data_IF_383255334406
#
_entry.id   IF_383255334406
#
_cell.length_a   1.000
_cell.length_b   1.000
_cell.length_c   1.000
_cell.angle_alpha   90.00
_cell.angle_beta   90.00
_cell.angle_gamma   90.00
#
_symmetry.space_group_name_H-M   'P 1'
#
loop_
_entity.id
_entity.type
_entity.pdbx_description
1 polymer ?
#
# COMPACT_ATOMS: atom_id res chain seq x y z
N UNK A 1 -36.94 -7.21 8.13
CA UNK A 1 -36.13 -6.27 9.32
C UNK A 1 -36.16 -4.58 9.23
N UNK A 2 -36.82 -3.96 9.58
CA UNK A 2 -36.14 -2.55 8.97
C UNK A 2 -34.63 -2.20 9.65
N UNK A 3 -33.71 -1.82 9.06
CA UNK A 3 -32.26 -1.33 9.70
C UNK A 3 -32.22 -0.45 10.96
N UNK A 4 -32.11 -0.72 12.03
CA UNK A 4 -32.12 -0.16 13.30
C UNK A 4 -31.34 1.35 12.87
N UNK A 5 -31.71 2.65 14.11
CA UNK A 5 -31.15 3.76 13.78
C UNK A 5 -29.51 3.75 14.29
N UNK A 6 -28.94 2.71 14.52
CA UNK A 6 -27.31 2.74 14.92
C UNK A 6 -26.96 2.26 13.47
N UNK A 7 -27.70 1.44 12.52
CA UNK A 7 -27.36 0.57 11.26
C UNK A 7 -27.08 1.98 10.34
N UNK A 8 -27.93 2.75 10.43
CA UNK A 8 -28.22 4.16 9.30
C UNK A 8 -27.08 4.85 9.38
N UNK A 9 -26.82 5.05 10.83
CA UNK A 9 -25.58 6.49 11.22
C UNK A 9 -23.99 5.43 10.90
N UNK A 10 -23.79 4.06 10.96
CA UNK A 10 -22.48 3.30 10.47
C UNK A 10 -22.35 3.79 9.26
N UNK A 11 -23.20 3.68 8.29
CA UNK A 11 -23.15 3.87 7.06
C UNK A 11 -21.82 2.70 6.64
N UNK A 12 -22.38 1.50 6.80
CA UNK A 12 -21.20 0.42 6.47
C UNK A 12 -21.17 0.00 4.91
N UNK A 13 -20.42 0.13 4.65
CA UNK A 13 -19.49 -0.64 2.82
C UNK A 13 -19.28 -1.58 3.49
N UNK A 14 -20.05 -2.95 3.02
CA UNK A 14 -19.37 -3.69 3.63
C UNK A 14 -18.50 -4.86 2.64
N UNK A 15 -18.32 -4.46 1.63
CA UNK A 15 -17.48 -4.70 0.61
C UNK A 15 -15.90 -4.26 0.90
N UNK A 16 -16.12 -2.67 2.35
CA UNK A 16 -14.29 -2.28 2.67
C UNK A 16 -13.94 -3.16 4.16
N UNK A 17 -14.98 -4.35 4.37
CA UNK A 17 -14.43 -5.48 5.07
C UNK A 17 -13.65 -6.20 4.45
N UNK A 18 -12.09 -6.42 4.81
CA UNK A 18 -11.15 -6.92 3.91
C UNK A 18 -10.43 -8.00 5.43
N UNK A 19 -10.32 -9.54 4.13
CA UNK A 19 -9.66 -10.24 4.89
C UNK A 19 -8.51 -10.68 4.27
N UNK A 20 -7.42 -11.77 5.38
CA UNK A 20 -6.50 -12.06 4.70
C UNK A 20 -6.51 -13.71 4.45
N UNK A 21 -7.13 -13.76 3.12
CA UNK A 21 -7.29 -15.42 3.50
C UNK A 21 -5.92 -16.22 2.59
N UNK A 22 -5.40 -15.58 2.05
CA UNK A 22 -3.96 -16.00 2.30
C UNK A 22 -2.73 -14.69 2.31
N UNK A 23 -1.68 -15.68 2.76
CA UNK A 23 -0.32 -14.70 3.25
C UNK A 23 0.97 -15.11 3.08
N UNK A 24 1.57 -14.36 2.20
CA UNK A 24 3.05 -14.93 1.76
C UNK A 24 4.12 -13.80 2.62
N UNK A 25 5.27 -14.03 3.38
CA UNK A 25 6.01 -13.34 4.25
C UNK A 25 7.22 -13.50 2.91
N UNK A 26 8.04 -12.58 2.85
CA UNK A 26 8.99 -12.69 2.20
C UNK A 26 10.28 -11.82 2.55
N UNK A 27 11.22 -12.01 2.67
CA UNK A 27 12.56 -11.41 3.26
C UNK A 27 13.78 -11.08 2.32
N UNK A 28 14.26 -10.25 2.40
CA UNK A 28 16.02 -10.10 1.94
C UNK A 28 16.84 -9.52 2.53
N UNK A 29 17.91 -9.48 3.14
CA UNK A 29 19.40 -9.06 3.66
C UNK A 29 18.85 -7.21 3.67
N UNK A 30 18.84 -6.18 4.21
CA UNK A 30 18.72 -5.60 4.55
C UNK A 30 19.39 -4.52 3.96
N UNK A 31 19.26 -3.66 2.97
CA UNK A 31 20.06 -2.68 2.15
C UNK A 31 19.27 -0.69 2.58
N UNK A 32 20.21 -0.37 2.83
CA UNK A 32 19.71 1.01 3.27
C UNK A 32 18.88 2.41 2.33
N UNK A 33 17.87 2.51 2.55
CA UNK A 33 16.96 3.59 2.17
C UNK A 33 16.49 2.71 1.11
N UNK A 34 16.37 1.26 0.71
CA UNK A 34 15.13 0.41 0.16
C UNK A 34 13.84 0.18 0.27
N UNK A 35 13.04 0.85 -0.45
CA UNK A 35 11.60 0.81 -0.88
C UNK A 35 11.37 -0.04 -1.05
N UNK A 36 9.74 0.15 -0.95
CA UNK A 36 8.94 -0.83 -1.68
C UNK A 36 9.21 -0.63 -3.14
N UNK A 37 9.00 -1.67 -4.00
CA UNK A 37 9.21 -1.74 -5.53
C UNK A 37 7.98 -1.17 -6.02
N UNK A 38 8.19 -0.16 -7.17
CA UNK A 38 7.34 0.53 -7.77
C UNK A 38 7.59 0.54 -8.76
N UNK A 39 6.43 0.16 -10.24
CA UNK A 39 5.83 -0.44 -9.76
C UNK A 39 5.45 -2.04 -9.14
N UNK A 40 4.64 -2.22 -8.45
CA UNK A 40 4.54 -3.23 -7.79
C UNK A 40 3.71 -4.08 -8.10
N UNK A 41 2.33 -3.38 -9.08
CA UNK A 41 1.12 -4.00 -9.39
C UNK A 41 1.02 -3.43 -10.54
N UNK A 42 0.38 -3.97 -11.72
CA UNK A 42 0.09 -3.91 -13.04
C UNK A 42 -1.19 -4.21 -13.50
N UNK A 43 -1.89 -4.33 -14.61
CA UNK A 43 -2.97 -4.85 -14.86
C UNK A 43 -3.28 -6.04 -14.43
N UNK A 44 -2.51 -7.03 -14.72
CA UNK A 44 -2.36 -8.70 -14.56
C UNK A 44 -1.97 -8.88 -13.06
N UNK A 45 -2.12 -8.03 -11.88
CA UNK A 45 -1.43 -8.39 -10.93
C UNK A 45 -0.17 -8.28 -10.42
N UNK A 46 0.53 -8.44 -9.33
CA UNK A 46 2.26 -8.37 -9.40
C UNK A 46 3.17 -7.81 -10.58
N UNK A 47 3.80 -7.35 -10.58
CA UNK A 47 4.54 -7.21 -11.46
C UNK A 47 5.81 -7.65 -11.80
N UNK A 48 5.88 -8.83 -13.05
CA UNK A 48 6.74 -9.85 -12.86
C UNK A 48 8.18 -9.73 -12.23
N UNK A 49 8.69 -10.54 -11.43
CA UNK A 49 10.44 -10.09 -10.93
C UNK A 49 9.97 -8.86 -9.86
N UNK A 50 9.02 -8.35 -9.63
CA UNK A 50 8.68 -6.85 -8.54
C UNK A 50 9.55 -7.67 -7.57
N UNK A 51 9.37 -8.98 -6.99
CA UNK A 51 9.55 -9.23 -5.81
C UNK A 51 11.07 -10.34 -5.76
N UNK A 52 11.33 -10.16 -6.93
CA UNK A 52 12.34 -11.83 -7.02
C UNK A 52 13.65 -11.78 -6.35
N UNK A 53 14.01 -10.41 -5.82
CA UNK A 53 14.86 -10.07 -4.47
C UNK A 53 14.76 -10.50 -3.20
N UNK A 54 13.52 -10.96 -3.29
CA UNK A 54 13.00 -11.41 -1.97
C UNK A 54 12.88 -13.05 -1.72
N UNK A 55 13.44 -13.47 -0.88
CA UNK A 55 13.41 -14.82 -0.58
C UNK A 55 11.95 -15.21 0.12
N UNK A 56 11.31 -16.22 -0.12
CA UNK A 56 9.73 -16.45 0.70
C UNK A 56 10.51 -17.36 2.14
N UNK A 57 9.73 -17.34 3.24
CA UNK A 57 9.78 -17.64 4.38
C UNK A 57 8.95 -18.90 4.51
N UNK A 58 8.72 -19.47 3.37
CA UNK A 58 7.63 -20.77 3.24
C UNK A 58 6.04 -20.32 3.88
N UNK A 59 5.33 -21.65 4.68
CA UNK A 59 4.20 -21.39 5.00
C UNK A 59 4.33 -21.21 6.58
N UNK A 60 3.32 -20.14 6.88
CA UNK A 60 3.45 -19.77 8.22
C UNK A 60 2.20 -20.54 8.94
N UNK A 61 2.39 -21.04 10.35
CA UNK A 61 0.94 -21.22 11.03
C UNK A 61 -0.35 -20.61 11.11
N UNK A 62 -1.42 -21.03 10.53
CA UNK A 62 -3.01 -20.31 10.57
C UNK A 62 -3.31 -19.91 11.52
N UNK A 63 -3.19 -20.84 12.58
CA UNK A 63 -3.45 -20.36 14.13
C UNK A 63 -3.07 -19.49 14.80
N UNK A 64 -1.60 -19.16 14.69
CA UNK A 64 -0.38 -17.97 15.18
C UNK A 64 -0.98 -16.70 14.16
N UNK A 65 -0.67 -16.72 13.38
CA UNK A 65 -1.75 -15.98 12.04
C UNK A 65 0.38 -14.86 11.89
N UNK A 66 0.18 -14.14 10.73
CA UNK A 66 0.67 -13.19 11.28
C UNK A 66 0.53 -11.71 11.89
N UNK A 67 0.99 -11.20 12.86
CA UNK A 67 0.55 -9.95 13.72
C UNK A 67 1.89 -8.75 13.13
N UNK A 68 0.96 -7.89 13.45
CA UNK A 68 1.62 -6.40 12.69
C UNK A 68 1.31 -5.76 14.35
N UNK A 69 2.04 -5.26 15.18
CA UNK A 69 1.89 -4.50 16.64
C UNK A 69 2.87 -3.06 16.53
N UNK A 70 1.95 -1.89 16.37
CA UNK A 70 2.13 -1.09 16.92
C UNK A 70 2.97 -0.75 18.16
N UNK A 71 4.07 -0.19 17.99
CA UNK A 71 4.55 -0.37 19.95
C UNK A 71 5.06 1.85 19.91
N UNK A 72 3.92 2.11 20.79
CA UNK A 72 3.85 3.74 20.70
C UNK A 72 4.13 4.26 21.80
N UNK A 73 5.02 4.31 22.92
CA UNK A 73 5.19 4.83 23.90
C UNK A 73 5.53 6.51 24.18
N UNK A 74 4.52 7.03 25.00
CA UNK A 74 4.28 8.52 25.19
C UNK A 74 4.79 8.72 26.76
N UNK A 75 5.20 10.23 27.42
CA UNK A 75 5.35 10.45 28.41
C UNK A 75 4.65 11.37 28.98
N UNK A 76 4.24 11.19 30.07
CA UNK A 76 2.86 12.07 30.30
C UNK A 76 3.71 13.91 31.45
N UNK A 77 3.16 14.69 30.95
CA UNK A 77 3.41 15.93 31.66
C UNK A 77 2.96 15.94 32.54
N UNK A 78 3.46 15.58 33.69
CA UNK A 78 2.53 16.04 35.54
C UNK A 78 2.85 16.95 35.87
N UNK A 79 1.82 17.91 36.04
CA UNK A 79 1.73 19.32 36.98
C UNK A 79 1.55 18.68 38.53
N UNK A 80 2.36 19.66 39.35
CA UNK A 80 2.20 19.47 40.29
C UNK A 80 0.97 19.34 40.97
N UNK A 81 0.27 18.81 42.24
CA UNK A 81 -0.84 19.06 42.72
C UNK A 81 -2.00 17.96 41.42
N UNK A 82 -1.39 18.15 40.53
CA UNK A 82 -2.57 17.65 39.61
C UNK A 82 -2.43 16.12 39.28
N UNK A 83 -3.94 15.47 39.66
CA UNK A 83 -4.68 14.27 39.26
C UNK A 83 -4.58 13.88 37.47
N UNK A 84 -4.62 14.19 37.27
CA UNK A 84 -4.62 13.90 35.28
C UNK A 84 -3.57 14.72 35.04
N UNK A 85 -2.60 14.03 33.88
CA UNK A 85 -1.51 14.55 32.73
C UNK A 85 -2.20 15.81 32.32
N UNK A 86 -1.27 16.89 32.11
CA UNK A 86 -1.65 17.93 31.22
C UNK A 86 -1.40 18.07 29.92
N UNK A 87 -0.09 17.15 29.12
CA UNK A 87 0.21 16.98 27.93
C UNK A 87 0.70 15.43 27.53
N UNK A 88 0.95 15.06 26.48
CA UNK A 88 1.53 13.64 26.14
C UNK A 88 2.95 14.34 25.10
N UNK A 89 4.13 13.40 25.20
CA UNK A 89 5.05 13.58 24.68
C UNK A 89 5.68 12.22 23.86
N UNK A 90 5.32 12.00 22.44
CA UNK A 90 5.72 10.91 21.79
C UNK A 90 7.50 10.90 22.34
N UNK A 91 7.87 9.64 23.06
CA UNK A 91 9.07 8.86 23.91
C UNK A 91 9.34 7.98 22.49
N UNK A 92 8.95 7.43 21.85
CA UNK A 92 9.22 5.97 20.76
C UNK A 92 8.05 5.47 19.92
N UNK A 93 8.86 5.19 18.77
CA UNK A 93 7.60 4.63 17.76
C UNK A 93 7.89 3.29 17.47
N UNK A 94 7.56 2.51 17.08
CA UNK A 94 7.95 1.18 16.30
C UNK A 94 6.95 0.53 15.91
N UNK A 95 7.63 -1.31 15.51
CA UNK A 95 6.36 -1.69 15.11
C UNK A 95 7.15 -3.21 14.77
N UNK A 96 6.58 -4.11 15.37
CA UNK A 96 6.45 -5.57 15.84
C UNK A 96 5.92 -6.82 14.47
N UNK A 97 6.86 -7.46 14.11
CA UNK A 97 6.19 -8.19 12.87
C UNK A 97 6.22 -9.71 14.21
N UNK A 98 5.13 -10.23 14.71
CA UNK A 98 5.38 -11.53 15.19
C UNK A 98 4.47 -12.78 13.68
N UNK A 99 5.47 -13.70 13.85
CA UNK A 99 5.00 -14.89 12.81
C UNK A 99 5.77 -16.03 13.04
N UNK A 100 5.28 -17.47 12.95
CA UNK A 100 5.42 -18.64 13.20
C UNK A 100 5.62 -19.29 11.95
N UNK A 101 6.86 -19.68 11.26
CA UNK A 101 7.38 -20.24 10.10
C UNK A 101 7.42 -21.93 10.39
N UNK A 102 6.87 -22.45 9.48
CA UNK A 102 6.62 -23.50 9.47
C UNK A 102 7.36 -24.49 8.59
N UNK A 103 8.34 -24.40 7.70
CA UNK A 103 9.21 -24.59 6.79
C UNK A 103 10.44 -24.33 6.76
N UNK A 104 11.65 -25.52 7.34
CA UNK A 104 12.94 -25.82 7.63
C UNK A 104 13.77 -24.62 6.14
N UNK A 105 13.48 -23.62 6.61
CA UNK A 105 14.23 -22.55 5.22
C UNK A 105 15.71 -21.79 5.32
N UNK A 106 16.44 -22.00 4.20
CA UNK A 106 17.89 -21.23 5.07
C UNK A 106 17.48 -20.38 5.53
N UNK A 107 17.16 -18.98 5.08
CA UNK A 107 16.71 -17.84 5.02
C UNK A 107 15.80 -17.61 6.55
N UNK A 108 14.93 -19.08 6.84
CA UNK A 108 14.21 -19.18 8.08
C UNK A 108 15.05 -18.89 9.07
N UNK A 109 16.14 -20.15 8.82
CA UNK A 109 17.67 -20.06 9.68
C UNK A 109 18.33 -19.14 10.13
N UNK A 110 18.49 -18.27 9.28
CA UNK A 110 19.43 -16.87 9.72
C UNK A 110 18.75 -15.96 10.26
N UNK A 111 17.40 -15.87 10.09
CA UNK A 111 16.58 -14.80 10.80
C UNK A 111 16.25 -15.44 12.29
N UNK A 112 15.95 -16.57 12.70
CA UNK A 112 15.73 -17.46 13.49
C UNK A 112 16.75 -17.24 15.25
N UNK A 113 18.11 -17.68 13.88
CA UNK A 113 19.71 -17.93 14.84
C UNK A 113 20.17 -16.75 15.11
N UNK A 114 19.86 -15.59 14.14
CA UNK A 114 21.05 -14.51 13.91
C UNK A 114 22.28 -15.08 13.28
N UNK A 115 22.26 -16.06 12.54
CA UNK A 115 23.34 -16.78 11.58
C UNK A 115 23.48 -16.46 9.84
N UNK A 116 24.89 -16.27 9.83
CA UNK A 116 25.28 -16.12 8.70
C UNK A 116 25.21 -17.03 7.09
N UNK A 117 24.45 -16.77 6.09
CA UNK A 117 24.39 -17.85 5.44
C UNK A 117 25.55 -18.90 4.94
N UNK A 118 26.98 -18.38 5.37
CA UNK A 118 28.09 -19.62 4.97
C UNK A 118 27.91 -20.07 6.53
N UNK A 119 27.30 -20.33 7.60
CA UNK A 119 27.07 -21.38 8.67
C UNK A 119 26.46 -22.48 8.25
N UNK A 120 25.87 -22.63 7.13
CA UNK A 120 25.48 -23.85 7.04
C UNK A 120 26.48 -24.36 6.10
N UNK A 121 26.50 -26.00 6.18
CA UNK A 121 27.35 -27.03 6.10
C UNK A 121 26.80 -28.35 5.41
N UNK A 122 26.73 -29.13 4.29
CA UNK A 122 25.95 -30.33 4.33
C UNK A 122 26.73 -31.34 5.33
N UNK A 123 26.09 -32.19 5.38
CA UNK A 123 26.52 -33.83 6.07
C UNK A 123 26.81 -34.36 5.16
N UNK A 124 27.81 -34.91 5.56
CA UNK A 124 28.32 -36.53 4.52
C UNK A 124 27.42 -37.23 3.80
N UNK A 125 26.40 -37.49 4.80
CA UNK A 125 24.81 -38.19 4.78
C UNK A 125 23.76 -37.59 3.92
N UNK A 126 24.03 -36.26 3.16
CA UNK A 126 23.14 -35.48 2.39
C UNK A 126 22.37 -34.46 3.27
N UNK A 127 22.22 -34.35 4.67
CA UNK A 127 21.83 -33.51 5.60
C UNK A 127 22.56 -31.94 5.59
N UNK A 128 21.72 -31.17 6.12
CA UNK A 128 22.18 -29.80 6.47
C UNK A 128 22.62 -29.87 8.18
N UNK A 129 24.07 -29.33 8.61
CA UNK A 129 23.54 -28.66 9.71
C UNK A 129 24.17 -27.26 9.90
N UNK A 130 23.86 -26.39 10.99
CA UNK A 130 24.54 -24.98 10.84
C UNK A 130 25.01 -24.89 12.56
N UNK A 131 26.24 -23.87 12.58
CA UNK A 131 26.70 -23.61 13.67
C UNK A 131 27.09 -22.00 14.01
N UNK A 132 26.22 -22.07 15.43
CA UNK A 132 25.68 -20.86 15.72
C UNK A 132 27.04 -20.44 16.50
N UNK A 133 27.55 -19.79 16.63
CA UNK A 133 28.51 -18.56 17.42
C UNK A 133 28.80 -17.77 18.18
N UNK A 134 29.16 -17.73 19.00
CA UNK A 134 28.86 -16.34 20.03
C UNK A 134 29.14 -15.02 19.31
N UNK A 135 28.71 -13.82 20.00
CA UNK A 135 28.55 -12.55 19.48
C UNK A 135 28.43 -12.32 18.11
N UNK A 136 27.84 -12.95 17.32
CA UNK A 136 27.19 -12.49 15.78
C UNK A 136 26.64 -11.12 16.00
N UNK A 137 26.95 -9.74 15.45
CA UNK A 137 26.13 -8.86 15.69
C UNK A 137 24.66 -8.95 15.38
N UNK A 138 23.63 -8.45 15.54
CA UNK A 138 22.29 -8.49 15.01
C UNK A 138 22.46 -8.16 13.69
N UNK A 139 21.34 -8.77 13.33
CA UNK A 139 21.42 -9.06 11.47
C UNK A 139 20.44 -8.45 11.20
N UNK A 140 20.22 -7.05 10.14
CA UNK A 140 19.00 -6.00 9.73
C UNK A 140 18.52 -7.27 8.58
N UNK A 141 16.98 -7.16 8.29
CA UNK A 141 16.81 -7.93 7.28
C UNK A 141 15.03 -6.30 7.06
N UNK A 142 14.93 -6.73 5.34
CA UNK A 142 14.08 -5.82 5.08
C UNK A 142 12.51 -7.13 4.63
N UNK A 143 11.89 -7.09 4.89
CA UNK A 143 10.55 -8.44 4.99
C UNK A 143 9.70 -7.19 4.04
N UNK A 144 8.35 -8.14 3.24
CA UNK A 144 7.52 -7.87 2.72
C UNK A 144 6.11 -8.75 2.90
N UNK A 145 5.28 -8.10 3.75
CA UNK A 145 3.95 -8.96 3.23
C UNK A 145 3.23 -9.00 2.41
N UNK A 146 2.82 -9.98 1.99
CA UNK A 146 1.80 -9.59 0.81
C UNK A 146 0.52 -10.63 1.33
N UNK A 147 -0.64 -10.60 1.88
CA UNK A 147 -1.88 -10.54 2.16
C UNK A 147 -3.13 -10.71 0.91
N UNK A 148 -3.80 -11.96 0.52
CA UNK A 148 -4.62 -11.98 -0.93
C UNK A 148 -6.19 -12.13 0.06
N UNK A 149 -6.78 -11.66 -0.84
CA UNK A 149 -8.31 -11.36 -0.31
C UNK A 149 -8.79 -11.58 -1.44
N UNK A 150 -10.38 -11.63 -1.53
CA UNK A 150 -11.74 -11.46 -2.62
C UNK A 150 -12.74 -10.84 -2.32
N UNK A 151 -12.64 -10.00 -3.16
CA UNK A 151 -14.24 -9.35 -3.16
C UNK A 151 -15.69 -9.93 -3.77
N UNK A 152 -16.53 -10.00 -2.32
CA UNK A 152 -17.47 -11.29 -2.11
C UNK A 152 -18.29 -10.78 -3.63
N UNK A 153 -18.73 -9.54 -3.90
CA UNK A 153 -19.55 -8.51 -4.82
C UNK A 153 -19.05 -9.14 -6.54
N UNK A 154 -17.54 -8.75 -6.62
CA UNK A 154 -16.94 -9.03 -7.79
C UNK A 154 -16.15 -10.21 -8.15
N UNK A 155 -15.91 -10.88 -7.17
CA UNK A 155 -14.79 -11.94 -7.19
C UNK A 155 -13.44 -11.58 -7.45
N UNK A 156 -13.34 -10.14 -7.59
CA UNK A 156 -11.89 -9.86 -8.14
C UNK A 156 -10.76 -10.01 -6.87
N UNK A 157 -9.77 -10.05 -6.95
CA UNK A 157 -8.66 -10.23 -6.04
C UNK A 157 -8.32 -8.53 -5.44
N UNK A 158 -8.44 -8.81 -3.99
CA UNK A 158 -7.71 -7.79 -3.24
C UNK A 158 -6.24 -8.28 -2.65
N UNK A 159 -5.55 -7.35 -3.04
CA UNK A 159 -4.08 -7.37 -1.91
C UNK A 159 -3.88 -6.41 -1.17
N UNK A 160 -3.73 -7.10 -0.38
CA UNK A 160 -2.75 -5.67 1.36
C UNK A 160 -1.63 -5.94 0.98
N UNK A 161 -0.53 -4.97 1.39
CA UNK A 161 0.77 -5.74 1.43
C UNK A 161 1.58 -4.28 2.32
N UNK A 162 2.55 -5.00 2.47
CA UNK A 162 3.29 -4.26 3.76
C UNK A 162 5.38 -4.56 3.33
N UNK A 163 5.68 -3.01 3.35
CA UNK A 163 7.14 -3.53 3.10
C UNK A 163 7.58 -2.54 4.64
N UNK A 164 8.50 -3.85 4.95
CA UNK A 164 9.19 -3.48 6.22
C UNK A 164 10.26 -3.20 6.04
N UNK A 165 11.18 -1.69 6.17
CA UNK A 165 12.45 -1.34 5.58
C UNK A 165 13.39 -1.84 6.38
N UNK A 166 13.51 -1.80 7.82
CA UNK A 166 14.47 -2.47 8.37
C UNK A 166 14.38 -3.00 9.96
N UNK A 167 14.16 -4.22 9.80
CA UNK A 167 13.72 -5.54 10.67
C UNK A 167 14.98 -5.98 11.59
N UNK A 168 14.52 -6.46 12.85
CA UNK A 168 15.89 -6.81 13.50
C UNK A 168 15.13 -7.94 14.51
N UNK A 169 15.39 -9.55 14.52
CA UNK A 169 15.18 -10.05 15.81
C UNK A 169 14.99 -9.14 17.24
N UNK A 170 14.12 -9.49 17.56
CA UNK A 170 14.30 -8.83 18.84
C UNK A 170 14.11 -10.32 20.13
N UNK A 171 13.09 -11.06 19.77
CA UNK A 171 12.85 -12.42 20.60
C UNK A 171 12.94 -13.61 19.76
N UNK A 172 14.19 -14.34 19.83
CA UNK A 172 13.53 -15.77 19.47
C UNK A 172 12.38 -16.68 20.28
N UNK A 173 11.64 -17.73 19.93
CA UNK A 173 10.65 -18.11 20.24
C UNK A 173 11.08 -19.23 20.89
N UNK A 174 10.77 -20.10 21.44
CA UNK A 174 11.32 -21.37 21.84
C UNK A 174 10.96 -22.47 20.68
N UNK A 175 11.76 -23.27 20.03
CA UNK A 175 11.69 -24.31 19.42
C UNK A 175 10.64 -25.24 19.79
N UNK A 176 9.63 -25.50 19.47
CA UNK A 176 8.46 -26.77 19.73
C UNK A 176 8.90 -28.13 19.05
N UNK A 177 8.94 -29.04 20.08
CA UNK A 177 9.33 -30.72 19.65
C UNK A 177 8.13 -31.85 20.12
N UNK A 178 7.15 -30.98 20.00
CA UNK A 178 5.80 -32.16 20.62
C UNK A 178 5.06 -33.07 19.58
N UNK A 179 5.37 -34.04 19.60
CA UNK A 179 4.75 -35.41 19.37
C UNK A 179 3.49 -35.24 18.27
N UNK A 180 2.67 -34.37 18.52
CA UNK A 180 1.24 -33.86 17.81
C UNK A 180 1.16 -32.41 17.03
N UNK A 181 2.18 -31.57 17.12
CA UNK A 181 2.54 -30.17 16.25
C UNK A 181 3.34 -30.66 15.62
N UNK A 182 3.76 -29.54 14.75
CA UNK A 182 4.56 -28.86 13.54
C UNK A 182 6.16 -28.56 14.30
N UNK A 183 7.77 -29.13 14.55
CA UNK A 183 8.86 -28.40 14.61
C UNK A 183 8.82 -27.27 14.74
N UNK A 184 8.26 -25.95 15.01
CA UNK A 184 8.21 -24.31 14.76
C UNK A 184 8.68 -23.86 16.20
N UNK A 185 9.59 -22.40 15.63
CA UNK A 185 10.03 -21.52 16.38
C UNK A 185 9.36 -20.00 16.05
N UNK A 186 8.29 -19.35 16.69
CA UNK A 186 7.69 -18.30 16.69
C UNK A 186 9.11 -16.96 16.59
N UNK A 187 8.94 -16.08 15.93
CA UNK A 187 10.07 -15.00 15.40
C UNK A 187 9.10 -13.63 15.96
N UNK A 188 9.56 -13.26 17.00
CA UNK A 188 9.61 -11.82 17.01
C UNK A 188 10.73 -10.71 16.53
N UNK A 189 10.07 -9.85 15.14
CA UNK A 189 11.05 -9.06 14.94
C UNK A 189 10.27 -7.49 14.87
N UNK A 190 11.11 -6.56 15.17
CA UNK A 190 11.11 -5.59 15.72
C UNK A 190 11.61 -4.34 14.70
N UNK A 191 11.13 -3.15 14.17
CA UNK A 191 11.42 -2.25 13.04
C UNK A 191 12.38 -1.12 13.85
N UNK A 192 13.21 -0.91 13.57
CA UNK A 192 14.04 0.68 13.60
C UNK A 192 13.93 1.14 12.20
N UNK A 193 14.75 2.57 13.05
CA UNK A 193 14.87 3.61 11.71
C UNK A 193 16.04 3.13 10.86
N UNK A 194 15.21 3.71 9.67
CA UNK A 194 16.16 3.70 8.25
C UNK A 194 16.39 5.34 7.57
N UNK A 195 17.03 6.11 8.37
CA UNK A 195 16.50 7.64 8.11
C UNK A 195 15.00 7.69 8.22
N UNK A 196 14.71 8.72 7.82
CA UNK A 196 13.24 8.84 7.64
C UNK A 196 12.04 8.05 7.15
N UNK A 197 12.59 6.69 6.74
CA UNK A 197 11.67 5.49 6.52
C UNK A 197 11.72 4.76 7.35
N UNK A 198 10.18 4.37 7.58
CA UNK A 198 10.03 3.34 8.83
C UNK A 198 9.13 1.88 8.08
N UNK A 199 8.43 2.09 7.81
CA UNK A 199 6.95 1.29 6.42
C UNK A 199 6.30 1.57 5.70
N UNK A 200 6.23 0.96 4.27
CA UNK A 200 5.20 1.64 3.56
C UNK A 200 3.88 0.18 3.92
N UNK A 201 2.61 0.73 3.80
CA UNK A 201 1.89 -0.47 3.38
C UNK A 201 0.92 -0.04 2.14
N UNK A 202 -0.24 -0.59 1.73
CA UNK A 202 -1.52 -0.48 0.66
C UNK A 202 -2.23 -1.74 0.47
N UNK A 203 -3.02 -0.80 0.14
CA UNK A 203 -3.93 -1.83 -0.50
C UNK A 203 -4.14 -1.88 -2.12
N UNK A 204 -3.82 -2.68 -2.98
CA UNK A 204 -4.23 -3.23 -4.31
C UNK A 204 -5.19 -4.04 -4.88
N UNK A 205 -5.32 -3.95 -5.97
CA UNK A 205 -6.15 -5.06 -6.73
C UNK A 205 -7.21 -4.60 -7.47
N UNK A 206 -7.95 -5.11 -8.80
CA UNK A 206 -9.07 -5.07 -9.36
C UNK A 206 -10.23 -5.27 -8.40
N UNK A 207 -10.36 -5.61 -7.47
CA UNK A 207 -11.79 -5.86 -6.37
C UNK A 207 -11.43 -4.74 -5.53
N UNK A 208 -10.22 -4.09 -5.16
CA UNK A 208 -10.22 -2.96 -4.27
C UNK A 208 -10.41 -0.76 -5.05
N UNK A 209 -9.70 -1.23 -6.27
CA UNK A 209 -9.48 0.71 -7.16
C UNK A 209 -11.05 0.69 -7.37
N UNK A 210 -12.21 0.07 -7.63
CA UNK A 210 -13.88 0.69 -7.74
C UNK A 210 -14.41 1.52 -6.69
N UNK A 211 -13.62 0.76 -5.46
CA UNK A 211 -14.31 0.87 -3.89
C UNK A 211 -13.44 1.72 -2.88
N UNK A 212 -12.43 2.35 -3.70
CA UNK A 212 -11.20 2.95 -2.79
C UNK A 212 -11.51 4.34 -2.83
N UNK A 213 -12.17 4.78 -3.86
CA UNK A 213 -13.22 6.41 -3.42
C UNK A 213 -14.48 6.10 -2.56
N UNK A 214 -14.95 5.23 -1.92
CA UNK A 214 -16.62 5.45 -1.58
C UNK A 214 -15.84 5.02 -0.02
N UNK A 215 -14.53 4.41 0.22
CA UNK A 215 -14.07 3.98 1.36
C UNK A 215 -13.46 5.33 1.85
N UNK A 216 -13.28 6.39 1.08
CA UNK A 216 -12.36 7.86 1.36
C UNK A 216 -11.18 7.84 0.78
N UNK A 217 -10.32 6.59 0.24
CA UNK A 217 -9.13 6.49 -0.31
C UNK A 217 -9.37 7.33 -1.80
N UNK A 218 -9.74 8.38 -1.71
CA UNK A 218 -9.37 9.24 -3.10
C UNK A 218 -8.18 9.72 -3.33
N UNK A 219 -7.36 8.24 -3.86
CA UNK A 219 -6.41 9.03 -5.15
C UNK A 219 -6.74 10.03 -5.90
N UNK A 220 -6.42 11.14 -5.54
CA UNK A 220 -6.37 12.21 -6.64
C UNK A 220 -6.09 11.67 -7.88
N UNK A 221 -6.54 11.01 -8.68
CA UNK A 221 -6.53 11.02 -10.06
C UNK A 221 -6.18 12.49 -10.58
N UNK A 222 -4.37 12.12 -11.14
CA UNK A 222 -4.04 13.25 -11.14
C UNK A 222 -4.78 14.48 -11.00
N UNK A 223 -4.51 15.93 -10.06
CA UNK A 223 -5.23 17.27 -10.73
C UNK A 223 -4.38 17.90 -12.04
N UNK A 224 -4.85 17.44 -12.73
CA UNK A 224 -4.51 18.08 -14.24
C UNK A 224 -5.19 19.57 -14.17
N UNK A 225 -4.13 20.40 -14.66
CA UNK A 225 -4.03 21.66 -15.26
C UNK A 225 -4.19 22.26 -16.49
N UNK A 226 -5.67 22.62 -16.67
CA UNK A 226 -6.09 23.09 -18.06
C UNK A 226 -5.94 24.40 -18.43
N UNK A 227 -4.95 24.78 -18.90
CA UNK A 227 -4.73 26.53 -19.59
C UNK A 227 -4.95 26.60 -20.97
N UNK A 228 -6.09 27.59 -20.88
CA UNK A 228 -6.31 27.81 -22.10
C UNK A 228 -5.38 29.25 -22.30
N UNK A 229 -4.13 29.63 -23.11
CA UNK A 229 -3.73 30.88 -23.67
C UNK A 229 -4.09 31.69 -24.75
N UNK A 230 -4.13 32.86 -24.52
CA UNK A 230 -4.11 34.18 -25.52
C UNK A 230 -5.89 34.75 -25.57
N UNK A 231 -6.35 34.81 -26.65
CA UNK A 231 -8.12 35.35 -27.37
C UNK A 231 -8.38 34.14 -28.05
N UNK A 232 -8.45 32.82 -28.06
CA UNK A 232 -8.99 31.93 -28.54
C UNK A 232 -10.46 32.25 -29.29
N UNK A 233 -10.42 31.84 -30.97
CA UNK A 233 -11.92 31.77 -31.08
C UNK A 233 -11.68 30.05 -31.48
N UNK A 234 -12.83 29.05 -31.79
CA UNK A 234 -13.63 28.27 -32.26
C UNK A 234 -13.56 27.14 -31.03
N UNK A 235 -12.92 25.98 -30.84
CA UNK A 235 -12.85 24.71 -29.84
C UNK A 235 -11.66 23.80 -29.68
N UNK A 236 -12.15 23.33 -28.37
CA UNK A 236 -10.35 22.40 -27.84
C UNK A 236 -11.58 21.25 -27.86
N UNK A 237 -10.74 20.04 -27.59
CA UNK A 237 -11.30 18.59 -27.19
C UNK A 237 -10.34 18.47 -25.79
N UNK A 238 -10.89 17.77 -24.88
CA UNK A 238 -10.06 16.74 -23.94
C UNK A 238 -10.29 15.53 -24.04
N UNK A 239 -8.75 14.97 -23.81
CA UNK A 239 -9.19 13.51 -23.87
C UNK A 239 -8.68 12.47 -22.89
N UNK A 240 -9.57 11.43 -22.38
CA UNK A 240 -8.78 11.07 -21.59
C UNK A 240 -9.05 9.10 -21.42
N UNK A 241 -7.98 8.27 -21.11
CA UNK A 241 -8.28 6.87 -21.39
C UNK A 241 -9.04 6.36 -22.42
N UNK A 242 -8.59 7.18 -23.63
CA UNK A 242 -8.92 6.93 -25.23
C UNK A 242 -10.24 7.75 -25.79
N UNK A 243 -10.89 8.10 -24.96
CA UNK A 243 -12.18 8.41 -25.25
C UNK A 243 -12.04 10.17 -25.26
N UNK A 244 -12.64 10.79 -25.91
CA UNK A 244 -12.32 12.41 -26.26
C UNK A 244 -13.87 13.10 -26.30
N UNK A 245 -13.87 14.42 -25.77
CA UNK A 245 -14.85 15.08 -25.42
C UNK A 245 -15.80 15.94 -26.54
N UNK A 246 -17.36 16.06 -26.68
CA UNK A 246 -17.32 17.24 -27.86
C UNK A 246 -16.59 18.26 -27.44
N UNK A 247 -16.30 19.40 -28.39
CA UNK A 247 -15.94 20.51 -28.49
C UNK A 247 -16.43 21.51 -27.39
N UNK A 248 -15.03 21.78 -26.79
CA UNK A 248 -15.28 22.80 -25.66
C UNK A 248 -15.02 24.05 -25.78
N UNK A 249 -15.71 25.19 -25.73
CA UNK A 249 -15.95 26.50 -26.25
C UNK A 249 -14.63 27.16 -25.15
N UNK A 250 -13.80 28.07 -25.89
CA UNK A 250 -12.24 28.27 -24.63
C UNK A 250 -12.40 28.71 -24.12
N UNK A 251 -13.65 30.18 -23.82
CA UNK A 251 -14.02 30.93 -22.63
C UNK A 251 -15.16 29.87 -21.41
N UNK A 252 -15.39 28.70 -21.89
CA UNK A 252 -16.17 27.59 -21.38
C UNK A 252 -15.97 28.30 -19.78
N UNK A 253 -16.84 27.87 -19.04
CA UNK A 253 -17.09 27.65 -17.27
C UNK A 253 -16.50 26.54 -16.70
N UNK A 254 -15.79 26.18 -15.82
CA UNK A 254 -15.46 24.68 -15.30
C UNK A 254 -16.57 24.23 -15.27
N UNK A 255 -18.15 24.53 -14.99
CA UNK A 255 -19.15 23.51 -14.78
C UNK A 255 -19.40 23.13 -16.39
N UNK A 256 -19.18 23.84 -17.66
CA UNK A 256 -19.56 23.18 -18.74
C UNK A 256 -18.33 22.16 -19.35
N UNK A 257 -17.25 22.68 -18.78
CA UNK A 257 -16.07 21.46 -19.12
C UNK A 257 -16.12 20.28 -18.43
N UNK A 258 -16.79 20.16 -16.55
CA UNK A 258 -16.93 19.27 -16.29
C UNK A 258 -18.45 18.58 -16.62
N UNK A 259 -19.15 18.91 -17.48
CA UNK A 259 -20.24 18.50 -18.20
C UNK A 259 -19.82 17.49 -19.72
N UNK A 260 -19.38 18.30 -20.01
CA UNK A 260 -17.79 17.53 -20.98
C UNK A 260 -17.31 16.24 -21.07
N UNK A 261 -16.76 16.09 -19.80
CA UNK A 261 -15.62 15.02 -19.30
C UNK A 261 -16.63 14.11 -18.64
N UNK A 262 -17.98 14.53 -17.39
CA UNK A 262 -18.27 13.74 -17.17
C UNK A 262 -19.49 12.78 -18.38
N UNK A 263 -19.51 13.50 -19.70
CA UNK A 263 -20.21 12.36 -20.90
C UNK A 263 -19.78 11.55 -21.32
N UNK A 264 -18.48 11.50 -20.94
CA UNK A 264 -17.61 10.47 -21.60
C UNK A 264 -18.09 9.13 -20.84
N UNK A 265 -17.85 7.94 -21.80
CA UNK A 265 -18.85 6.77 -21.34
C UNK A 265 -17.81 5.90 -20.51
N UNK A 266 -15.65 6.64 -20.06
CA UNK A 266 -15.17 6.20 -19.36
C UNK A 266 -15.03 6.90 -17.49
N UNK A 267 -15.49 8.08 -18.21
CA UNK A 267 -16.08 9.02 -16.62
C UNK A 267 -17.04 8.87 -15.76
N UNK A 268 -18.29 9.50 -16.69
CA UNK A 268 -19.34 9.59 -16.08
C UNK A 268 -19.53 10.79 -14.86
N UNK A 269 -21.08 11.01 -14.67
CA UNK A 269 -21.08 12.69 -13.94
C UNK A 269 -20.41 12.26 -12.29
N UNK A 270 -19.64 11.80 -11.75
CA UNK A 270 -19.54 11.20 -10.13
C UNK A 270 -18.01 11.27 -10.36
N UNK A 271 -17.33 11.23 -11.44
CA UNK A 271 -15.81 10.82 -11.58
C UNK A 271 -15.02 12.02 -12.15
N UNK A 272 -15.78 13.09 -11.85
CA UNK A 272 -14.76 14.17 -12.59
C UNK A 272 -14.92 15.71 -11.66
N UNK A 273 -14.21 16.17 -10.93
CA UNK A 273 -14.85 17.82 -10.27
C UNK A 273 -13.36 18.29 -11.27
N UNK A 274 -14.45 19.44 -11.83
CA UNK A 274 -13.71 20.60 -12.52
C UNK A 274 -13.88 21.90 -11.24
N UNK A 275 -12.91 22.69 -11.45
CA UNK A 275 -12.59 24.14 -10.82
C UNK A 275 -11.82 24.81 -11.39
N UNK A 276 -12.17 26.47 -11.40
CA UNK A 276 -11.29 27.65 -11.70
C UNK A 276 -12.43 28.69 -12.55
N UNK A 277 -11.57 29.76 -12.96
CA UNK A 277 -12.40 30.38 -13.54
C UNK A 277 -12.96 30.29 -15.08
N UNK A 278 -13.92 31.06 -15.66
CA UNK A 278 -14.34 30.61 -17.50
C UNK A 278 -12.99 30.96 -17.97
N UNK A 279 -12.87 30.30 -18.77
CA UNK A 279 -11.86 30.40 -19.49
C UNK A 279 -10.48 29.84 -19.00
N UNK A 280 -9.86 29.54 -17.85
CA UNK A 280 -8.96 29.04 -17.08
C UNK A 280 -8.81 29.68 -16.45
N UNK A 281 -7.13 29.30 -15.86
CA UNK A 281 -7.12 27.58 -15.77
C UNK A 281 -7.65 26.99 -14.84
N UNK A 282 -8.20 25.83 -15.94
CA UNK A 282 -9.03 24.65 -14.57
C UNK A 282 -8.15 23.53 -13.90
N UNK A 283 -8.83 23.01 -12.88
CA UNK A 283 -8.04 22.32 -12.03
C UNK A 283 -8.88 20.96 -12.00
N UNK A 284 -8.63 19.91 -12.77
CA UNK A 284 -9.72 18.63 -13.18
C UNK A 284 -8.48 17.60 -12.39
N UNK A 285 -10.05 16.91 -11.49
CA UNK A 285 -9.34 15.86 -10.87
C UNK A 285 -10.61 14.88 -11.57
N UNK A 286 -9.98 13.52 -11.06
CA UNK A 286 -10.77 12.13 -11.55
C UNK A 286 -10.63 11.38 -10.10
N UNK A 287 -11.61 10.65 -9.85
CA UNK A 287 -12.01 9.61 -9.32
C UNK A 287 -11.97 8.25 -10.15
N UNK A 288 -11.44 8.05 -9.84
CA UNK A 288 -11.19 5.94 -10.42
C UNK A 288 -11.56 6.38 -11.96
N UNK A 289 -10.59 7.03 -12.63
CA UNK A 289 -10.20 6.89 -14.00
C UNK A 289 -8.63 7.34 -14.47
N UNK A 290 -8.37 5.86 -15.38
CA UNK A 290 -6.84 5.67 -15.37
C UNK A 290 -6.53 6.54 -16.52
N UNK A 291 -5.56 7.10 -16.87
CA UNK A 291 -4.84 7.84 -18.14
C UNK A 291 -4.20 9.36 -18.15
N UNK A 292 -3.80 9.77 -19.07
CA UNK A 292 -3.44 10.96 -18.99
C UNK A 292 -4.35 11.59 -19.92
N UNK A 293 -4.46 12.98 -19.24
CA UNK A 293 -5.46 14.13 -19.52
C UNK A 293 -4.67 14.49 -20.75
N UNK A 294 -5.28 14.90 -22.00
CA UNK A 294 -4.40 15.62 -22.84
C UNK A 294 -5.57 16.71 -23.67
N UNK A 295 -4.86 17.59 -24.41
CA UNK A 295 -5.69 18.53 -25.17
C UNK A 295 -5.63 18.81 -26.71
N UNK A 296 -6.34 18.92 -27.33
CA UNK A 296 -6.60 18.98 -28.83
C UNK A 296 -6.85 20.61 -29.08
N UNK A 297 -5.98 21.45 -29.04
CA UNK A 297 -6.14 22.55 -29.33
C UNK A 297 -6.08 23.16 -31.31
N UNK A 298 -6.09 22.37 -32.19
CA UNK A 298 -6.00 22.80 -33.21
C UNK A 298 -7.12 23.24 -33.72
N UNK A 299 -7.94 22.96 -33.33
CA UNK A 299 -9.55 23.92 -33.56
C UNK A 299 -9.73 25.71 -33.27
N UNK A 300 -8.10 25.83 -32.52
CA UNK A 300 -8.35 26.98 -32.02
C UNK A 300 -7.60 27.95 -32.74
N UNK A 301 -8.05 29.31 -33.38
CA UNK A 301 -7.43 30.28 -33.93
C UNK A 301 -7.04 31.55 -32.48
N UNK A 302 -6.30 31.95 -32.51
CA UNK A 302 -5.34 33.05 -31.47
C UNK A 302 -5.21 32.66 -30.60
N UNK A 303 -4.87 31.58 -30.02
CA UNK A 303 -4.65 30.88 -28.56
C UNK A 303 -4.20 29.51 -28.66
N UNK A 304 -3.93 28.72 -27.57
CA UNK A 304 -3.57 27.79 -27.72
C UNK A 304 -4.18 26.67 -26.12
N UNK A 305 -4.25 25.58 -25.86
CA UNK A 305 -4.54 25.03 -24.80
C UNK A 305 -3.30 23.56 -24.65
N UNK A 306 -3.10 23.66 -23.02
CA UNK A 306 -2.05 22.97 -22.39
C UNK A 306 -2.47 22.05 -21.23
N UNK A 307 -2.40 20.84 -21.20
CA UNK A 307 -2.55 20.13 -19.78
C UNK A 307 -1.05 20.05 -19.29
N UNK A 308 -0.96 20.00 -17.56
CA UNK A 308 -0.06 20.33 -16.95
C UNK A 308 -0.32 19.20 -15.87
#
# INVERSE_FOLDING_TARGET
MSQTQTQLYKQAIDVGALAAQDLAILAKPWAKGAKAPDPLFDANGIVTGALSTFKSLGEIEQKAGAKITPDVKYNDLMGYGARAPRRKFLQSEGLSLDFTPQEVRQITKEILLNIKADAFEMTSTGGVKWTKTAGSPPRYWSLFLLAEDVNDETLDPIWQWWHLGKMSLDKPGAQSLQMDSASEAPATLTLLQDGDYLYESGIDGPGFAPIAASLGFGVTGGTFTVTVSGTPTGTYTLSIGGQTTAGIAPGATAAAVKSALAALSNVGSSKVLVSGSAGGPYAVTFSGVTGTLTADGSGLTGGSVTVA
#
